data_IF_379053539763
#
_entry.id   IF_379053539763
#
_cell.length_a   1.000
_cell.length_b   1.000
_cell.length_c   1.000
_cell.angle_alpha   90.00
_cell.angle_beta   90.00
_cell.angle_gamma   90.00
#
_symmetry.space_group_name_H-M   'P 1'
#
loop_
_entity.id
_entity.type
_entity.pdbx_description
1 polymer ?
#
# COMPACT_ATOMS: atom_id res chain seq x y z
N UNK A 1 12.08 5.89 -47.46
CA UNK A 1 11.52 4.69 -46.68
C UNK A 1 11.68 5.91 -45.41
N UNK A 2 10.48 5.98 -44.78
CA UNK A 2 10.28 6.97 -43.74
C UNK A 2 10.35 5.82 -42.06
N UNK A 3 11.07 5.54 -41.76
CA UNK A 3 11.26 5.72 -40.34
C UNK A 3 10.10 6.13 -39.32
N UNK A 4 8.97 5.42 -38.95
CA UNK A 4 7.69 6.02 -38.23
C UNK A 4 8.02 5.81 -37.01
N UNK A 5 9.27 6.08 -36.27
CA UNK A 5 9.24 6.16 -34.94
C UNK A 5 7.90 6.51 -34.24
N UNK A 6 7.29 4.76 -33.85
CA UNK A 6 6.00 4.68 -32.92
C UNK A 6 6.19 5.35 -31.61
N UNK A 7 5.51 6.40 -31.49
CA UNK A 7 5.85 7.05 -30.29
C UNK A 7 5.09 6.21 -28.80
N UNK A 8 6.07 4.91 -28.30
CA UNK A 8 5.54 4.13 -27.27
C UNK A 8 5.50 5.30 -26.21
N UNK A 9 3.72 5.00 -26.46
CA UNK A 9 3.28 5.67 -25.31
C UNK A 9 3.72 5.21 -24.12
N UNK A 10 4.68 5.86 -22.95
CA UNK A 10 4.68 5.66 -21.87
C UNK A 10 3.66 4.80 -20.98
N UNK A 11 3.45 3.71 -20.64
CA UNK A 11 2.39 2.77 -20.24
C UNK A 11 2.75 3.26 -18.72
N UNK A 12 2.84 4.16 -17.95
CA UNK A 12 2.62 4.36 -16.33
C UNK A 12 1.62 3.97 -15.60
N UNK A 13 1.63 3.02 -14.33
CA UNK A 13 0.65 2.48 -13.67
C UNK A 13 0.45 3.85 -12.64
N UNK A 14 -0.93 4.05 -12.52
CA UNK A 14 -2.08 5.19 -11.89
C UNK A 14 -2.48 4.48 -10.82
N UNK A 15 -2.41 5.06 -9.78
CA UNK A 15 -3.35 4.85 -8.25
C UNK A 15 -3.44 6.16 -7.60
N UNK A 16 -4.51 5.88 -7.31
CA UNK A 16 -5.06 7.33 -6.67
C UNK A 16 -4.95 8.79 -7.48
N UNK A 17 -4.35 8.88 -8.99
CA UNK A 17 -3.96 10.30 -9.09
C UNK A 17 -2.62 10.40 -9.50
N UNK A 18 -1.80 9.59 -8.73
CA UNK A 18 -0.25 9.21 -8.82
C UNK A 18 0.63 8.45 -9.73
N UNK A 19 1.08 8.75 -10.23
CA UNK A 19 1.91 8.27 -11.37
C UNK A 19 3.14 7.57 -10.79
N UNK A 20 3.54 6.20 -11.46
CA UNK A 20 4.70 5.36 -10.97
C UNK A 20 5.31 4.93 -12.54
N UNK A 21 6.35 4.59 -12.88
CA UNK A 21 7.24 4.22 -14.03
C UNK A 21 7.33 2.42 -13.47
N UNK A 22 7.25 2.33 -12.50
CA UNK A 22 7.36 0.83 -12.04
C UNK A 22 5.70 0.06 -11.56
N UNK A 23 5.89 -0.83 -11.69
CA UNK A 23 4.87 -1.79 -11.21
C UNK A 23 5.41 -2.74 -9.84
N UNK A 24 6.88 -2.04 -9.47
CA UNK A 24 7.38 -2.96 -8.46
C UNK A 24 7.02 -2.41 -7.04
N UNK A 25 6.27 -3.27 -6.49
CA UNK A 25 5.98 -2.68 -4.81
C UNK A 25 7.17 -3.74 -4.05
N UNK A 26 7.46 -3.35 -3.24
CA UNK A 26 8.34 -3.91 -2.53
C UNK A 26 7.82 -4.62 -1.15
N UNK A 27 8.21 -5.50 -0.65
CA UNK A 27 7.68 -5.94 0.81
C UNK A 27 8.61 -5.59 1.63
N UNK A 28 8.46 -4.86 2.54
CA UNK A 28 9.75 -5.00 3.74
C UNK A 28 9.44 -5.69 5.09
N UNK A 29 8.99 -6.31 4.80
CA UNK A 29 8.75 -7.51 5.80
C UNK A 29 9.93 -8.23 7.03
N UNK A 30 10.87 -8.03 6.14
CA UNK A 30 12.25 -8.58 7.13
C UNK A 30 13.52 -7.72 6.41
N UNK A 31 13.49 -7.02 7.81
CA UNK A 31 14.27 -5.36 7.62
C UNK A 31 15.45 -5.40 6.75
N UNK A 32 15.86 -5.55 5.36
CA UNK A 32 17.20 -5.49 4.97
C UNK A 32 17.52 -3.99 4.46
N UNK A 33 18.62 -3.26 5.20
CA UNK A 33 18.35 -1.98 4.55
C UNK A 33 18.69 -1.83 3.29
N UNK A 34 20.04 -2.96 3.36
CA UNK A 34 20.46 -3.10 1.92
C UNK A 34 19.87 -3.52 1.04
N UNK A 35 19.07 -4.55 1.01
CA UNK A 35 17.94 -4.76 0.15
C UNK A 35 16.95 -3.51 -0.50
N UNK A 36 16.48 -2.89 0.95
CA UNK A 36 15.41 -1.55 0.46
C UNK A 36 16.01 -0.76 -0.66
N UNK A 37 17.80 -0.77 -0.31
CA UNK A 37 18.39 -0.06 -1.25
C UNK A 37 18.50 -0.13 -2.60
N UNK A 38 18.44 -1.80 -2.70
CA UNK A 38 19.08 -2.51 -3.81
C UNK A 38 18.03 -2.38 -4.64
N UNK A 39 16.74 -2.46 -4.17
CA UNK A 39 15.41 -2.51 -4.66
C UNK A 39 14.91 -1.15 -5.30
N UNK A 40 15.27 -0.34 -4.38
CA UNK A 40 15.14 0.98 -4.90
C UNK A 40 15.54 1.89 -6.43
N UNK A 41 16.93 1.32 -5.98
CA UNK A 41 18.05 1.94 -6.91
C UNK A 41 18.52 1.30 -8.00
N UNK A 42 18.19 -0.22 -7.97
CA UNK A 42 18.51 -1.10 -9.30
C UNK A 42 17.61 -1.88 -9.63
N UNK A 43 16.36 -2.06 -8.83
CA UNK A 43 15.32 -3.01 -8.86
C UNK A 43 13.88 -1.88 -9.34
N UNK A 44 13.91 -0.53 -8.80
CA UNK A 44 12.94 0.08 -9.70
C UNK A 44 12.13 0.16 -8.89
N UNK A 45 12.04 0.04 -7.52
CA UNK A 45 10.58 -0.01 -6.87
C UNK A 45 10.62 1.17 -6.58
N UNK A 46 9.15 1.96 -6.42
CA UNK A 46 8.88 3.56 -6.05
C UNK A 46 8.07 3.47 -5.29
N UNK A 47 7.21 1.95 -4.64
CA UNK A 47 6.27 2.04 -3.63
C UNK A 47 6.72 0.68 -2.42
N UNK A 48 7.00 1.14 -1.07
CA UNK A 48 7.28 0.03 -0.15
C UNK A 48 6.09 0.10 0.65
N UNK A 49 5.66 -1.15 0.88
CA UNK A 49 4.53 -1.40 1.95
C UNK A 49 5.43 -1.74 3.12
N UNK A 50 5.21 -1.62 4.82
CA UNK A 50 5.85 -1.75 6.03
C UNK A 50 4.41 -1.73 6.76
N UNK A 51 4.74 -2.75 8.00
CA UNK A 51 4.10 -2.55 9.23
C UNK A 51 4.11 -1.81 10.11
N UNK A 52 3.27 -0.78 10.28
CA UNK A 52 3.73 0.47 11.56
C UNK A 52 3.78 -0.65 12.98
N UNK A 53 3.50 -1.67 13.33
CA UNK A 53 2.99 -2.67 14.06
C UNK A 53 4.76 -2.74 14.62
N UNK A 54 5.97 -3.29 13.95
CA UNK A 54 6.57 -3.27 13.69
C UNK A 54 7.94 -2.26 13.64
N UNK A 55 7.42 -1.12 13.48
CA UNK A 55 8.59 0.10 13.65
C UNK A 55 8.72 0.43 14.54
N UNK A 56 7.64 0.31 15.66
CA UNK A 56 8.33 0.98 17.22
C UNK A 56 8.17 -0.19 18.00
N UNK A 57 9.02 -1.16 18.11
CA UNK A 57 9.84 -2.00 19.30
C UNK A 57 10.98 -1.34 19.52
N UNK A 58 11.17 -1.05 20.91
CA UNK A 58 12.20 -0.53 21.33
C UNK A 58 13.31 -0.58 21.01
N UNK A 59 14.25 0.39 20.77
CA UNK A 59 15.83 0.35 20.56
C UNK A 59 16.44 -0.27 18.62
N UNK A 60 15.71 0.03 17.93
CA UNK A 60 15.72 -0.34 16.67
C UNK A 60 15.48 0.92 15.49
N UNK A 61 16.38 1.25 14.96
CA UNK A 61 16.64 2.43 14.19
C UNK A 61 15.38 2.66 13.32
N UNK A 62 14.67 3.96 12.85
CA UNK A 62 13.38 3.55 12.51
C UNK A 62 13.33 3.89 11.10
N UNK A 63 12.59 2.42 10.64
CA UNK A 63 13.44 2.22 9.44
C UNK A 63 12.78 2.85 8.06
N UNK A 64 12.12 4.49 8.43
CA UNK A 64 11.75 5.46 7.48
C UNK A 64 13.22 6.30 7.65
N UNK A 65 13.98 5.99 8.38
CA UNK A 65 15.41 6.98 8.00
C UNK A 65 15.96 6.10 7.03
N UNK A 66 15.86 4.70 6.83
CA UNK A 66 16.48 4.70 5.90
C UNK A 66 15.52 4.17 4.51
N UNK A 67 14.81 4.38 4.39
CA UNK A 67 14.04 4.74 2.94
C UNK A 67 13.94 5.89 2.22
N UNK A 68 14.72 5.57 1.05
CA UNK A 68 15.22 7.27 -0.23
C UNK A 68 13.95 7.70 -0.29
N UNK A 69 14.59 9.06 -0.14
CA UNK A 69 13.30 10.08 -0.78
C UNK A 69 13.08 9.58 -1.69
N UNK A 70 11.58 10.58 -1.73
CA UNK A 70 10.96 10.21 -3.34
C UNK A 70 10.40 8.64 -3.58
N UNK A 71 10.29 7.78 -2.62
CA UNK A 71 9.42 6.59 -2.48
C UNK A 71 8.25 6.31 -1.73
N UNK A 72 7.12 6.39 -2.36
CA UNK A 72 5.75 6.26 -1.82
C UNK A 72 5.81 5.14 -0.94
N UNK A 73 5.44 5.17 0.37
CA UNK A 73 5.04 4.19 1.40
C UNK A 73 3.62 4.13 1.28
N UNK A 74 3.58 2.79 1.96
CA UNK A 74 2.14 2.32 1.77
C UNK A 74 2.58 1.07 2.94
N UNK A 75 1.87 1.95 4.17
CA UNK A 75 1.73 1.25 5.13
C UNK A 75 0.79 0.11 5.23
N UNK A 76 0.20 -0.87 6.30
CA UNK A 76 -0.43 -1.74 5.90
C UNK A 76 -0.96 -1.14 7.50
N UNK A 77 -2.18 -2.28 7.23
CA UNK A 77 -3.18 -2.44 8.79
C UNK A 77 -2.97 -3.72 9.91
N UNK A 78 -1.85 -4.48 9.12
CA UNK A 78 -2.04 -6.08 9.39
C UNK A 78 -2.15 -6.27 10.93
N UNK A 79 -2.76 -6.92 11.62
CA UNK A 79 -3.06 -6.97 13.13
C UNK A 79 -4.32 -6.45 13.12
N UNK A 80 -5.17 -5.73 12.43
CA UNK A 80 -6.46 -4.96 12.47
C UNK A 80 -7.49 -5.91 12.70
N UNK A 81 -8.63 -6.57 13.25
CA UNK A 81 -9.37 -7.40 13.46
C UNK A 81 -10.97 -7.03 13.03
N UNK A 82 -11.16 -5.67 12.74
CA UNK A 82 -12.14 -5.28 12.31
C UNK A 82 -11.61 -3.78 11.66
N UNK A 83 -13.09 -2.72 11.18
CA UNK A 83 -12.75 -1.90 10.08
C UNK A 83 -12.40 -0.25 11.04
N UNK A 84 -12.82 -0.65 12.58
CA UNK A 84 -12.60 0.58 13.24
C UNK A 84 -10.73 0.67 13.54
N UNK A 85 -10.45 -0.90 13.73
CA UNK A 85 -9.02 -0.33 14.35
C UNK A 85 -8.02 -0.19 12.69
N UNK A 86 -8.78 -0.72 11.41
CA UNK A 86 -7.59 -0.50 10.36
C UNK A 86 -7.82 1.00 10.25
N UNK A 87 -8.66 1.59 10.40
CA UNK A 87 -9.06 3.14 10.11
C UNK A 87 -7.98 3.90 11.32
N UNK A 88 -8.15 3.55 12.24
CA UNK A 88 -7.45 3.98 13.38
C UNK A 88 -6.05 4.01 13.06
N UNK A 89 -5.64 2.40 12.65
CA UNK A 89 -3.88 1.86 12.32
C UNK A 89 -3.75 3.35 10.97
N UNK A 90 -4.37 2.99 9.37
CA UNK A 90 -4.80 4.08 8.48
C UNK A 90 -4.12 6.10 9.48
N UNK A 91 -4.83 6.00 10.11
CA UNK A 91 -5.10 7.70 10.34
C UNK A 91 -3.49 8.05 10.97
N UNK A 92 -3.10 6.90 12.12
CA UNK A 92 -1.79 6.95 12.79
C UNK A 92 -0.83 7.34 12.14
N UNK A 93 -0.52 6.42 11.03
CA UNK A 93 -0.18 6.69 9.74
C UNK A 93 0.55 7.25 9.15
N UNK A 94 -0.91 8.23 8.63
CA UNK A 94 -0.77 9.50 8.09
C UNK A 94 -0.09 10.31 9.14
N UNK A 95 -0.04 10.57 10.31
CA UNK A 95 -0.01 11.24 11.08
C UNK A 95 1.52 11.33 11.18
N UNK A 96 2.41 10.06 11.35
CA UNK A 96 3.88 9.68 11.62
C UNK A 96 4.48 10.18 9.89
N UNK A 97 3.65 11.14 9.37
CA UNK A 97 4.36 11.24 7.56
C UNK A 97 4.28 9.95 6.63
N UNK A 98 3.44 8.59 6.72
CA UNK A 98 3.81 8.21 5.88
C UNK A 98 2.82 8.28 4.69
N UNK A 99 2.26 9.80 4.61
CA UNK A 99 1.13 9.57 3.41
C UNK A 99 -0.11 9.41 3.50
N UNK A 100 -0.29 9.22 1.94
CA UNK A 100 -2.13 9.00 1.98
C UNK A 100 -2.43 7.79 1.19
N UNK A 101 -1.23 7.15 1.51
CA UNK A 101 -1.26 5.71 0.70
C UNK A 101 -1.64 4.59 2.19
N UNK A 102 -2.54 3.42 2.00
CA UNK A 102 -2.71 2.59 2.71
C UNK A 102 -2.98 1.19 2.34
N UNK A 103 -2.36 0.23 2.60
CA UNK A 103 -2.73 -1.31 2.30
C UNK A 103 -3.62 -1.91 3.53
N UNK A 104 -5.07 -2.11 3.11
CA UNK A 104 -6.02 -2.78 4.51
C UNK A 104 -5.76 -4.19 4.37
N UNK A 105 -5.44 -4.34 5.63
CA UNK A 105 -5.20 -5.92 5.95
C UNK A 105 -5.98 -6.17 7.09
N UNK A 106 -7.37 -6.80 7.06
CA UNK A 106 -8.02 -7.29 8.57
C UNK A 106 -8.22 -7.98 8.43
N UNK A 107 -8.37 -9.12 9.43
CA UNK A 107 -8.43 -10.54 9.34
C UNK A 107 -8.86 -11.13 10.86
N UNK A 108 -9.68 -11.54 11.37
CA UNK A 108 -10.20 -12.16 12.68
C UNK A 108 -9.76 -13.13 12.73
N UNK A 109 -9.05 -14.17 11.61
CA UNK A 109 -8.51 -15.07 12.52
C UNK A 109 -6.58 -15.03 11.85
N UNK A 110 -5.95 -15.01 12.97
CA UNK A 110 -4.43 -14.94 12.68
C UNK A 110 -3.83 -16.06 11.98
N UNK A 111 -4.40 -17.09 12.45
CA UNK A 111 -3.54 -18.71 11.79
C UNK A 111 -4.05 -19.01 10.42
N UNK A 112 -4.80 -18.45 9.62
CA UNK A 112 -5.11 -18.36 8.87
C UNK A 112 -4.91 -17.46 7.14
N UNK A 113 -4.73 -16.02 8.36
CA UNK A 113 -4.38 -15.32 7.36
C UNK A 113 -5.51 -15.19 6.18
N UNK A 114 -6.55 -14.79 6.41
CA UNK A 114 -7.57 -15.00 5.62
C UNK A 114 -8.87 -13.89 5.63
N UNK A 115 -8.73 -12.74 4.80
CA UNK A 115 -9.06 -11.24 4.82
C UNK A 115 -10.45 -11.52 5.03
N UNK A 116 -11.21 -10.49 6.05
CA UNK A 116 -12.45 -10.04 6.04
C UNK A 116 -12.68 -9.64 5.18
N UNK A 117 -13.66 -9.27 3.98
CA UNK A 117 -14.10 -8.81 2.89
C UNK A 117 -14.78 -7.58 3.18
N UNK A 118 -16.19 -7.75 4.57
CA UNK A 118 -17.17 -7.06 4.89
C UNK A 118 -16.34 -5.68 5.69
N UNK A 119 -15.39 -6.27 6.37
CA UNK A 119 -15.00 -5.47 7.42
C UNK A 119 -13.83 -4.54 6.29
N UNK A 120 -12.94 -5.08 5.23
CA UNK A 120 -12.33 -3.88 4.86
C UNK A 120 -13.15 -3.47 3.59
N UNK A 121 -13.84 -3.18 2.90
CA UNK A 121 -15.01 -2.64 2.44
C UNK A 121 -15.55 -1.43 3.16
N UNK A 122 -15.59 -1.58 4.09
CA UNK A 122 -16.38 -0.44 5.15
C UNK A 122 -15.33 0.59 5.60
N UNK A 123 -14.06 -0.27 5.87
CA UNK A 123 -12.75 0.58 6.21
C UNK A 123 -12.19 1.19 4.73
N UNK A 124 -12.36 0.48 3.66
CA UNK A 124 -11.91 1.22 2.40
C UNK A 124 -13.05 2.98 2.18
N UNK A 125 -14.35 2.52 2.23
CA UNK A 125 -15.49 3.39 2.21
C UNK A 125 -14.50 4.83 3.56
N UNK A 126 -14.59 4.57 4.09
CA UNK A 126 -14.32 5.53 5.50
C UNK A 126 -13.40 6.34 4.83
N UNK A 127 -11.80 5.70 4.68
CA UNK A 127 -10.86 5.96 4.54
C UNK A 127 -10.55 6.84 2.68
N UNK A 128 -11.49 6.45 2.06
CA UNK A 128 -11.79 6.84 0.60
C UNK A 128 -12.44 8.39 0.85
N UNK A 129 -13.15 8.06 1.67
CA UNK A 129 -13.63 9.61 1.84
C UNK A 129 -13.10 10.49 2.65
N UNK A 130 -11.55 10.21 3.01
CA UNK A 130 -10.70 11.18 3.98
C UNK A 130 -9.26 11.02 3.15
N UNK A 131 -9.80 10.65 2.32
CA UNK A 131 -8.56 11.24 0.71
C UNK A 131 -7.71 10.31 1.02
N UNK A 132 -7.76 8.91 1.48
CA UNK A 132 -6.57 7.75 1.23
C UNK A 132 -6.98 7.31 0.26
N UNK A 133 -5.64 6.74 -0.38
CA UNK A 133 -5.51 5.93 -1.75
C UNK A 133 -5.61 4.39 -1.09
N UNK A 134 -6.46 3.80 -1.21
CA UNK A 134 -6.91 2.46 -0.69
C UNK A 134 -6.49 1.37 -1.51
N UNK A 135 -5.45 0.40 -0.94
CA UNK A 135 -5.47 -0.80 -1.32
C UNK A 135 -5.45 -2.22 -0.51
N UNK A 136 -7.39 -2.47 -0.83
CA UNK A 136 -7.64 -3.56 -0.10
C UNK A 136 -7.34 -4.88 -0.13
N UNK A 137 -6.99 -5.40 0.56
CA UNK A 137 -6.35 -6.57 0.81
C UNK A 137 -7.68 -7.61 1.31
N UNK A 138 -8.41 -8.27 -0.09
CA UNK A 138 -9.40 -9.30 0.10
C UNK A 138 -9.68 -10.24 -0.82
N UNK A 139 -10.56 -11.41 -0.62
CA UNK A 139 -11.29 -12.08 -1.96
C UNK A 139 -11.52 -11.75 -2.73
N UNK A 140 -11.25 -12.37 -4.32
CA UNK A 140 -12.24 -11.78 -5.24
C UNK A 140 -13.46 -12.31 -4.72
N UNK A 141 -14.53 -11.05 -5.31
CA UNK A 141 -16.10 -11.65 -4.51
C UNK A 141 -16.68 -10.91 -5.90
N UNK A 142 -17.88 -11.13 -6.70
CA UNK A 142 -18.12 -10.75 -7.63
C UNK A 142 -18.91 -9.93 -6.92
N UNK A 143 -19.44 -9.62 -5.80
CA UNK A 143 -20.41 -8.78 -4.89
C UNK A 143 -20.05 -7.75 -4.33
N UNK A 144 -18.53 -7.62 -3.97
CA UNK A 144 -17.54 -6.54 -3.81
C UNK A 144 -16.78 -6.23 -4.82
N UNK A 145 -16.86 -6.78 -6.19
CA UNK A 145 -15.45 -6.29 -7.03
C UNK A 145 -16.62 -5.65 -8.24
N UNK A 146 -17.72 -6.24 -8.76
CA UNK A 146 -18.80 -5.28 -9.87
C UNK A 146 -19.38 -4.52 -9.73
N UNK A 147 -19.72 -4.06 -8.28
CA UNK A 147 -19.91 -2.45 -7.78
C UNK A 147 -19.41 -1.54 -8.06
N UNK A 148 -18.24 -2.07 -7.61
CA UNK A 148 -16.92 -0.75 -7.49
C UNK A 148 -16.80 -0.31 -9.09
N UNK A 149 -17.16 -1.08 -10.18
CA UNK A 149 -16.51 -0.91 -11.10
C UNK A 149 -17.97 -0.37 -11.72
N UNK A 150 -19.04 -0.23 -11.58
CA UNK A 150 -20.19 0.60 -12.02
C UNK A 150 -20.60 1.95 -11.49
N UNK A 151 -19.57 2.35 -9.95
CA UNK A 151 -20.10 3.87 -9.41
C UNK A 151 -18.39 4.35 -9.76
N UNK A 152 -17.48 3.99 -10.84
CA UNK A 152 -16.60 4.69 -11.69
C UNK A 152 -17.06 5.19 -12.85
#
# INVERSE_FOLDING_TARGET
>A
MENKAQDKKEDKLILGGHEFNSRFILGSGKYNVNLIKAAVEQGGAEIITLALRRANTENKENILDFIPKGVTLLPNTSGARNAEEAVRIARLSREMGCGDFVKIEIMHDAKYLLPDNYETVKATEILAKEGFVVMPYMYPCLLYTSDAADDM
#
